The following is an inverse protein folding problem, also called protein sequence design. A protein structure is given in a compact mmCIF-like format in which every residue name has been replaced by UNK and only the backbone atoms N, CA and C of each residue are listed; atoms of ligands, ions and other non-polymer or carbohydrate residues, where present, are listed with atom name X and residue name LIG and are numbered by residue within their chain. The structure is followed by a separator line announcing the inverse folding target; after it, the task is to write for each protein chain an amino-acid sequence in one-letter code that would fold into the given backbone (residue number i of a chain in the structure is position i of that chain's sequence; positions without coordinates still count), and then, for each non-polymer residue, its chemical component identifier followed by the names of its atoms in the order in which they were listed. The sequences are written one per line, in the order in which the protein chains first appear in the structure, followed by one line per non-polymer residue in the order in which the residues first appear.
data_IF_897901670556
#
_entry.id   IF_897901670556
#
_cell.length_a   1.000
_cell.length_b   1.000
_cell.length_c   1.000
_cell.angle_alpha   90.00
_cell.angle_beta   90.00
_cell.angle_gamma   90.00
#
_symmetry.space_group_name_H-M   'P 1'
#
loop_
_entity.id
_entity.type
_entity.pdbx_description
1 polymer ?
#
# COMPACT_ATOMS: atom_id res chain seq x y z
N UNK A 1 4.11 7.53 9.28
CA UNK A 1 2.94 8.41 9.02
C UNK A 1 1.85 7.30 8.88
N UNK A 2 1.09 7.96 9.39
CA UNK A 2 -0.87 7.29 9.78
C UNK A 2 -1.23 7.17 8.26
N UNK A 3 -2.18 5.93 8.45
CA UNK A 3 -3.11 5.61 7.06
C UNK A 3 -3.56 6.68 6.42
N UNK A 4 -4.05 8.16 6.89
CA UNK A 4 -4.76 9.16 6.10
C UNK A 4 -2.99 9.59 5.53
N UNK A 5 -2.01 9.91 5.81
CA UNK A 5 -1.04 10.49 5.22
C UNK A 5 -0.04 9.23 4.09
N UNK A 6 -0.02 7.87 4.47
CA UNK A 6 -0.05 7.22 3.60
C UNK A 6 -0.93 7.18 2.16
N UNK A 7 -1.66 7.23 3.15
CA UNK A 7 -2.96 7.34 1.66
C UNK A 7 -2.53 8.71 0.35
N UNK A 8 -2.61 9.85 1.23
CA UNK A 8 -1.80 11.05 0.37
C UNK A 8 -0.54 11.20 -0.47
N UNK A 9 0.10 9.86 0.20
CA UNK A 9 1.49 9.89 -0.46
C UNK A 9 1.27 9.31 -1.90
N UNK A 10 0.73 7.72 -1.77
CA UNK A 10 0.54 6.51 -2.61
C UNK A 10 -0.76 7.41 -3.73
N UNK A 11 -1.35 8.91 -3.18
CA UNK A 11 -2.64 9.20 -4.34
C UNK A 11 -3.43 8.41 -4.28
N UNK A 12 -4.04 7.64 -3.37
CA UNK A 12 -5.40 6.69 -3.42
C UNK A 12 -5.88 6.88 -2.27
N UNK A 13 -7.44 6.74 -2.28
CA UNK A 13 -8.35 7.17 -1.10
C UNK A 13 -7.73 6.03 -0.02
N UNK A 14 -8.08 6.92 1.46
CA UNK A 14 -8.20 5.81 2.53
C UNK A 14 -8.66 4.66 2.36
N UNK A 15 -10.24 4.53 1.92
CA UNK A 15 -10.53 3.45 1.48
C UNK A 15 -9.90 2.25 0.87
N UNK A 16 -9.14 2.68 -0.02
CA UNK A 16 -8.33 1.34 -0.61
C UNK A 16 -7.29 0.94 -0.19
N UNK A 17 -6.77 2.14 1.02
CA UNK A 17 -5.41 1.65 1.61
C UNK A 17 -6.23 0.80 2.56
N UNK A 18 -7.39 0.94 3.06
CA UNK A 18 -8.06 0.23 4.41
C UNK A 18 -8.50 -1.39 3.35
N UNK A 19 -8.97 -1.58 2.62
CA UNK A 19 -9.13 -2.25 2.12
C UNK A 19 -8.01 -3.31 1.45
N UNK A 20 -7.37 -2.82 0.88
CA UNK A 20 -5.35 -3.54 1.06
C UNK A 20 -4.97 -4.13 1.73
N UNK A 21 -5.45 -3.78 3.00
CA UNK A 21 -4.44 -4.06 4.45
C UNK A 21 -5.22 -5.06 4.92
N UNK A 22 -7.03 -5.30 4.40
CA UNK A 22 -7.78 -6.57 4.99
C UNK A 22 -7.31 -7.75 3.52
N UNK A 23 -7.19 -7.18 2.35
CA UNK A 23 -6.87 -8.59 1.48
C UNK A 23 -5.49 -8.91 1.23
N UNK A 24 -4.39 -8.03 1.85
CA UNK A 24 -2.89 -7.96 2.29
C UNK A 24 -2.42 -7.30 0.18
N UNK A 25 -2.82 -6.78 -0.29
CA UNK A 25 -2.67 -6.47 -1.17
C UNK A 25 -1.39 -4.86 -1.34
N UNK A 26 -1.99 -4.50 -0.10
CA UNK A 26 -1.23 -3.01 0.16
C UNK A 26 -0.23 -3.20 0.63
N UNK A 27 0.89 -1.95 0.78
CA UNK A 27 2.17 -1.52 1.59
C UNK A 27 2.25 -2.63 2.96
N UNK A 28 3.04 -2.97 3.39
CA UNK A 28 3.01 -3.56 4.79
C UNK A 28 3.15 -2.37 6.16
N UNK A 29 2.30 -2.31 6.60
CA UNK A 29 2.01 -1.61 7.90
C UNK A 29 2.84 -2.26 9.59
N UNK A 30 2.74 -1.13 10.16
CA UNK A 30 3.54 -1.36 11.52
C UNK A 30 2.40 -1.02 12.74
N UNK A 31 1.63 -2.47 13.31
CA UNK A 31 0.45 -2.04 14.28
C UNK A 31 0.74 -2.24 15.45
N UNK A 32 1.05 -0.99 16.35
CA UNK A 32 1.21 -0.96 17.55
C UNK A 32 -0.02 -0.88 18.61
N UNK A 33 -1.33 -0.88 18.23
CA UNK A 33 -2.61 -1.41 18.95
C UNK A 33 -3.91 -1.73 18.30
N UNK A 34 -4.96 -1.86 18.93
CA UNK A 34 -6.30 -2.11 17.75
C UNK A 34 -6.95 -1.20 16.76
N UNK A 35 -6.45 0.05 17.27
CA UNK A 35 -6.56 1.37 16.35
C UNK A 35 -4.89 2.18 15.58
N UNK A 36 -4.11 1.65 15.89
CA UNK A 36 -2.94 2.34 15.96
C UNK A 36 -1.77 1.78 15.02
N UNK A 37 -2.23 2.31 13.63
CA UNK A 37 -1.27 1.83 12.48
C UNK A 37 -0.53 2.69 11.62
N UNK A 38 0.81 2.42 11.02
CA UNK A 38 1.98 3.23 11.22
C UNK A 38 2.32 2.36 10.09
N UNK A 39 2.21 3.71 8.78
CA UNK A 39 3.86 2.87 7.68
C UNK A 39 4.95 3.58 7.88
N UNK A 40 5.88 3.43 7.49
CA UNK A 40 7.40 3.94 7.22
C UNK A 40 7.57 4.59 5.87
N UNK A 41 8.04 5.59 5.57
CA UNK A 41 8.32 6.08 3.88
C UNK A 41 8.79 5.22 2.89
N UNK A 42 10.15 4.31 4.09
CA UNK A 42 10.78 3.05 3.31
C UNK A 42 9.97 2.21 2.18
N UNK A 43 9.22 2.00 3.30
CA UNK A 43 8.30 0.66 3.03
C UNK A 43 7.07 1.52 2.13
N UNK A 44 6.64 1.90 1.91
CA UNK A 44 5.81 2.74 0.80
C UNK A 44 6.09 2.97 -0.62
N UNK A 45 7.66 3.01 -0.54
CA UNK A 45 8.35 3.61 -1.53
C UNK A 45 8.84 2.35 -2.37
N UNK A 46 9.43 1.27 -1.55
CA UNK A 46 9.57 -0.23 -1.74
C UNK A 46 8.31 -0.81 -1.98
N UNK A 47 7.23 -0.55 -2.00
CA UNK A 47 6.21 -1.39 -2.27
C UNK A 47 5.96 -1.06 -2.90
N UNK A 48 5.78 0.19 -3.79
CA UNK A 48 5.56 1.00 -4.80
C UNK A 48 6.30 0.82 -6.33
N UNK A 49 7.37 0.62 -5.49
CA UNK A 49 8.95 0.10 -6.68
C UNK A 49 8.83 -1.21 -7.01
N UNK A 50 7.99 -2.40 -6.16
CA UNK A 50 7.70 -3.73 -6.68
C UNK A 50 6.52 -3.62 -7.15
N UNK A 51 5.77 -2.77 -7.61
CA UNK A 51 4.72 -2.74 -8.69
C UNK A 51 4.82 -1.99 -9.10
N UNK A 52 5.98 -1.24 -10.01
CA UNK A 52 6.03 -0.65 -11.35
C UNK A 52 6.06 -1.36 -12.31
N UNK A 53 5.38 -2.05 -13.32
CA UNK A 53 5.29 -1.96 -14.70
C UNK A 53 5.26 -1.46 -15.57
N UNK A 54 6.27 -1.93 -16.54
CA UNK A 54 6.89 -1.45 -17.51
C UNK A 54 5.73 -1.15 -18.85
N UNK A 55 4.55 -2.20 -18.47
CA UNK A 55 3.84 -2.52 -19.70
C UNK A 55 2.31 -2.89 -19.42
N UNK A 56 0.66 -2.64 -19.52
CA UNK A 56 0.02 -2.96 -19.38
C UNK A 56 -0.67 -4.89 -19.44
N UNK A 57 0.71 -4.90 -20.36
CA UNK A 57 0.56 -6.67 -20.81
C UNK A 57 1.41 -7.29 -19.38
N UNK A 58 2.41 -6.39 -18.46
CA UNK A 58 3.07 -7.50 -17.47
C UNK A 58 2.47 -7.56 -16.22
N UNK A 59 1.30 -7.02 -15.52
CA UNK A 59 0.32 -7.21 -15.08
C UNK A 59 -0.70 -8.00 -15.35
N UNK A 60 -0.59 -8.99 -16.43
CA UNK A 60 -1.61 -9.99 -16.29
C UNK A 60 -1.04 -11.31 -17.06
N UNK A 61 -0.75 -12.30 -16.09
CA UNK A 61 -1.16 -13.18 -16.78
C UNK A 61 -0.73 -14.62 -15.11
N UNK A 62 -1.75 -14.07 -14.12
CA UNK A 62 -1.93 -14.58 -13.21
C UNK A 62 -2.74 -15.64 -13.86
N UNK A 63 -2.74 -17.30 -13.96
CA UNK A 63 -3.49 -17.85 -14.57
C UNK A 63 -4.60 -18.32 -14.02
#
# INVERSE_FOLDING_TARGET
MTVEEAAARLKISKHTLNRWRVTGEGPPFVKYGPRLVRYSEDTLDAWAAARRYGSTSEYGRVG
#
